data_IF_905334760088
#
_entry.id   IF_905334760088
#
_cell.length_a   1.000
_cell.length_b   1.000
_cell.length_c   1.000
_cell.angle_alpha   90.00
_cell.angle_beta   90.00
_cell.angle_gamma   90.00
#
_symmetry.space_group_name_H-M   'P 1'
#
loop_
_entity.id
_entity.type
_entity.pdbx_description
1 polymer ?
#
# COMPACT_ATOMS: atom_id res chain seq x y z
N UNK A 1 28.94 -32.44 18.44
CA UNK A 1 29.19 -30.84 18.62
C UNK A 1 28.60 -30.28 16.99
N UNK A 2 26.80 -30.63 17.28
CA UNK A 2 26.19 -29.98 15.78
C UNK A 2 26.49 -28.49 15.69
N UNK A 3 26.61 -27.60 14.64
CA UNK A 3 26.97 -26.43 14.77
C UNK A 3 25.63 -25.95 14.66
N UNK A 4 25.34 -25.09 15.62
CA UNK A 4 24.10 -24.10 15.56
C UNK A 4 24.09 -23.31 14.62
N UNK A 5 22.64 -24.14 13.47
CA UNK A 5 22.13 -23.38 12.53
C UNK A 5 21.97 -22.23 12.18
N UNK A 6 22.69 -21.23 11.64
CA UNK A 6 22.68 -19.79 11.40
C UNK A 6 20.84 -18.87 10.87
N UNK A 7 20.53 -18.59 11.92
CA UNK A 7 19.08 -18.00 12.52
C UNK A 7 19.39 -16.93 11.49
N UNK A 8 18.82 -17.38 10.16
CA UNK A 8 18.75 -16.25 9.05
C UNK A 8 18.04 -15.14 9.73
N UNK A 9 18.33 -13.86 9.77
CA UNK A 9 17.36 -12.07 10.46
C UNK A 9 17.51 -11.94 9.24
N UNK A 10 16.53 -12.59 8.30
CA UNK A 10 15.73 -12.14 7.02
C UNK A 10 14.40 -12.35 8.21
N UNK A 11 13.78 -11.35 8.70
CA UNK A 11 11.95 -11.63 8.94
C UNK A 11 11.54 -12.05 8.00
N UNK A 12 11.44 -11.43 6.38
CA UNK A 12 11.01 -11.52 5.09
C UNK A 12 10.90 -12.87 4.38
N UNK A 13 11.86 -14.23 5.24
CA UNK A 13 11.95 -15.21 5.00
C UNK A 13 10.64 -16.21 4.99
N UNK A 14 10.42 -16.13 6.57
CA UNK A 14 9.27 -16.73 7.29
C UNK A 14 7.81 -16.69 6.77
N UNK A 15 7.90 -14.91 6.78
CA UNK A 15 6.10 -15.00 6.23
C UNK A 15 6.17 -15.63 4.55
N UNK A 16 6.79 -15.37 4.02
CA UNK A 16 7.56 -16.19 2.61
C UNK A 16 6.99 -17.29 2.46
N UNK A 17 7.73 -18.15 3.51
CA UNK A 17 7.68 -19.58 3.45
C UNK A 17 6.01 -19.87 3.80
N UNK A 18 5.46 -19.36 4.74
CA UNK A 18 4.06 -19.72 5.82
C UNK A 18 2.95 -18.98 4.77
N UNK A 19 3.07 -18.22 3.65
CA UNK A 19 2.22 -17.85 2.45
C UNK A 19 2.00 -18.98 1.23
N UNK A 20 3.68 -19.61 1.12
CA UNK A 20 3.19 -20.95 0.59
C UNK A 20 3.04 -22.11 0.91
N UNK A 21 3.08 -22.39 2.16
CA UNK A 21 2.29 -23.44 2.86
C UNK A 21 1.55 -23.92 3.70
N UNK A 22 0.28 -22.90 3.48
CA UNK A 22 -0.99 -22.70 3.94
C UNK A 22 -1.71 -21.83 3.47
N UNK A 23 -2.59 -21.79 2.52
CA UNK A 23 -4.01 -20.56 1.83
C UNK A 23 -4.66 -20.96 3.65
N UNK A 24 -4.67 -19.57 3.25
CA UNK A 24 -5.05 -18.95 4.78
C UNK A 24 -6.65 -19.26 4.63
N UNK A 25 -7.23 -20.72 5.07
CA UNK A 25 -8.69 -21.02 4.52
C UNK A 25 -9.53 -20.40 5.98
N UNK A 26 -10.25 -19.44 5.86
CA UNK A 26 -11.40 -19.27 6.77
C UNK A 26 -12.46 -18.84 5.80
N UNK A 27 -13.88 -18.96 6.81
CA UNK A 27 -14.82 -18.02 6.33
C UNK A 27 -14.45 -16.52 5.64
N UNK A 28 -15.53 -16.03 4.88
CA UNK A 28 -15.56 -14.72 4.93
C UNK A 28 -15.81 -13.86 5.90
N UNK A 29 -16.61 -14.21 6.86
CA UNK A 29 -16.59 -13.12 8.39
C UNK A 29 -15.81 -13.37 8.89
N UNK A 30 -14.56 -14.57 8.88
CA UNK A 30 -13.36 -14.67 9.83
C UNK A 30 -12.16 -14.18 9.26
N UNK A 31 -12.34 -13.72 8.08
CA UNK A 31 -11.56 -13.22 7.04
C UNK A 31 -10.70 -11.64 7.27
N UNK A 32 -9.88 -10.91 7.57
CA UNK A 32 -9.61 -10.07 8.58
C UNK A 32 -9.78 -8.45 7.15
N UNK A 33 -9.05 -9.11 5.88
CA UNK A 33 -8.87 -8.37 5.32
C UNK A 33 -10.56 -8.00 4.56
N UNK A 34 -11.27 -8.83 4.55
CA UNK A 34 -12.48 -9.08 3.87
C UNK A 34 -13.84 -8.45 5.11
N UNK A 35 -13.36 -8.45 6.59
CA UNK A 35 -14.30 -7.62 7.68
C UNK A 35 -13.85 -6.12 7.17
N UNK A 36 -11.89 -5.91 6.57
CA UNK A 36 -12.11 -5.00 6.98
C UNK A 36 -12.50 -4.45 5.72
N UNK A 37 -12.32 -4.48 4.56
CA UNK A 37 -12.98 -4.12 3.75
C UNK A 37 -14.46 -3.73 3.79
N UNK A 38 -15.08 -4.56 4.29
CA UNK A 38 -16.50 -4.65 4.59
C UNK A 38 -16.81 -3.48 5.25
N UNK A 39 -16.18 -3.22 6.56
CA UNK A 39 -16.49 -1.96 7.46
C UNK A 39 -16.18 -0.44 6.00
N UNK A 40 -15.55 -0.39 5.43
CA UNK A 40 -15.09 0.40 4.59
C UNK A 40 -16.38 1.58 3.91
N UNK A 41 -16.25 2.17 3.78
CA UNK A 41 -17.60 3.09 2.75
C UNK A 41 -17.10 2.93 1.45
N UNK A 42 -18.26 1.37 0.29
CA UNK A 42 -17.97 1.12 -1.34
C UNK A 42 -17.11 1.66 -1.63
N UNK A 43 -16.92 3.28 -2.18
CA UNK A 43 -15.72 4.06 -2.42
C UNK A 43 -14.45 3.29 -2.39
N UNK A 44 -14.21 3.53 -1.03
CA UNK A 44 -12.69 3.38 -0.37
C UNK A 44 -12.50 1.67 -0.43
N UNK A 45 -13.30 0.36 -0.43
CA UNK A 45 -12.87 -0.66 -0.68
C UNK A 45 -11.86 -1.59 -1.67
N UNK A 46 -12.21 -0.61 -3.13
CA UNK A 46 -11.24 -0.79 -4.26
C UNK A 46 -10.09 -0.24 -4.21
N UNK A 47 -9.74 0.72 -3.97
CA UNK A 47 -8.45 1.28 -3.87
C UNK A 47 -7.61 0.54 -2.39
N UNK A 48 -8.16 0.72 -1.62
CA UNK A 48 -7.82 -0.14 -0.05
C UNK A 48 -7.68 -1.81 -0.64
N UNK A 49 -8.15 -2.70 -0.87
CA UNK A 49 -7.79 -3.72 -1.66
C UNK A 49 -6.82 -3.42 -2.40
N UNK A 50 -6.61 -2.55 -3.57
CA UNK A 50 -5.45 -2.81 -4.38
C UNK A 50 -4.11 -2.81 -3.92
N UNK A 51 -4.01 -1.93 -2.65
CA UNK A 51 -3.05 -0.97 -1.83
C UNK A 51 -2.84 -2.42 -1.13
N UNK A 52 -3.34 -2.82 -0.15
CA UNK A 52 -3.28 -4.01 0.77
C UNK A 52 -2.62 -5.57 -0.23
N UNK A 53 -3.64 -5.46 -1.53
CA UNK A 53 -2.13 -6.43 -2.69
C UNK A 53 -1.34 -6.19 -2.74
N UNK A 54 -0.90 -5.10 -3.20
CA UNK A 54 0.58 -4.33 -3.03
C UNK A 54 1.44 -4.74 -2.16
N UNK A 55 1.08 -4.85 -1.13
CA UNK A 55 1.98 -4.82 0.18
C UNK A 55 1.65 -6.19 0.70
N UNK A 56 0.79 -7.69 0.55
CA UNK A 56 1.34 -8.71 -0.10
C UNK A 56 2.21 -9.46 -0.54
N UNK A 57 1.95 -8.68 -2.17
CA UNK A 57 3.14 -9.40 -2.72
C UNK A 57 4.64 -8.98 -2.34
N UNK A 58 4.95 -7.97 -2.02
CA UNK A 58 6.44 -7.30 -1.28
C UNK A 58 6.33 -8.22 0.24
N UNK A 59 5.47 -8.51 0.80
CA UNK A 59 5.65 -8.91 2.12
C UNK A 59 6.12 -10.53 1.54
N UNK A 60 5.55 -10.86 1.09
CA UNK A 60 6.02 -12.42 0.28
C UNK A 60 6.99 -12.84 -0.86
N UNK A 61 7.52 -11.50 -1.32
CA UNK A 61 8.77 -11.71 -1.74
C UNK A 61 8.60 -12.07 -3.20
N UNK A 62 7.75 -11.17 -3.73
CA UNK A 62 6.85 -12.18 -4.77
C UNK A 62 6.15 -12.67 -5.52
N UNK A 63 6.35 -14.17 -3.82
CA UNK A 63 5.87 -15.38 -4.64
C UNK A 63 3.98 -15.36 -4.25
N UNK A 64 3.68 -14.54 -3.73
CA UNK A 64 2.09 -14.56 -3.95
C UNK A 64 1.89 -13.12 -5.00
N UNK A 65 1.27 -13.36 -5.82
CA UNK A 65 0.56 -12.70 -7.12
C UNK A 65 -0.52 -12.57 -7.51
N UNK A 66 -1.15 -11.95 -7.87
CA UNK A 66 -2.53 -11.85 -8.70
C UNK A 66 -3.44 -11.37 -7.93
N UNK A 67 -5.14 -11.06 -8.03
CA UNK A 67 -6.22 -10.75 -7.29
C UNK A 67 -5.51 -11.60 -5.92
N UNK A 68 -5.57 -12.51 -5.61
CA UNK A 68 -5.74 -13.57 -4.35
C UNK A 68 -4.53 -12.91 -3.28
N UNK A 69 -3.54 -12.83 -3.72
CA UNK A 69 -2.35 -12.33 -2.97
C UNK A 69 -2.44 -11.68 -1.50
N UNK A 70 -3.64 -10.82 -1.56
CA UNK A 70 -3.74 -10.22 -0.41
C UNK A 70 -4.68 -11.19 0.64
N UNK A 71 -5.56 -12.31 0.17
CA UNK A 71 -6.26 -13.36 0.85
C UNK A 71 -5.82 -14.19 1.41
N UNK A 72 -4.35 -14.71 0.56
CA UNK A 72 -3.19 -15.81 1.05
C UNK A 72 -2.07 -15.35 2.05
N UNK A 73 -1.96 -14.24 1.83
CA UNK A 73 -0.89 -13.50 3.19
C UNK A 73 -1.45 -13.84 4.17
N UNK A 74 -0.52 -14.65 5.26
CA UNK A 74 -0.92 -14.71 6.87
C UNK A 74 -0.64 -13.37 7.46
N UNK A 75 -2.23 -12.74 7.63
CA UNK A 75 -1.87 -11.46 8.19
C UNK A 75 -1.72 -11.66 10.01
N UNK A 76 -1.99 -12.21 10.46
CA UNK A 76 -2.08 -12.48 11.91
C UNK A 76 -0.25 -13.20 12.02
N UNK A 77 0.18 -13.03 11.27
CA UNK A 77 1.61 -13.28 11.29
C UNK A 77 2.70 -12.17 11.27
N UNK A 78 2.31 -11.04 10.65
CA UNK A 78 2.54 -9.47 10.28
C UNK A 78 2.99 -9.11 12.24
N UNK A 79 4.28 -8.87 11.55
CA UNK A 79 5.21 -8.13 13.22
C UNK A 79 5.22 -6.95 12.82
N UNK A 80 6.06 -6.27 13.97
CA UNK A 80 6.79 -4.75 13.71
C UNK A 80 7.58 -4.81 12.28
N UNK A 81 8.63 -6.04 12.31
CA UNK A 81 9.75 -5.73 11.28
C UNK A 81 8.82 -5.99 10.49
N UNK A 82 7.87 -6.58 10.34
CA UNK A 82 6.89 -6.82 8.67
C UNK A 82 7.17 -5.39 8.15
N UNK A 83 5.90 -4.57 9.13
CA UNK A 83 5.44 -3.50 8.88
C UNK A 83 6.37 -2.19 8.92
N UNK A 84 7.42 -2.85 9.31
CA UNK A 84 8.64 -1.52 9.32
C UNK A 84 9.30 -1.62 8.09
N UNK A 85 9.20 -3.02 7.25
CA UNK A 85 10.25 -3.23 6.47
C UNK A 85 9.06 -2.68 4.81
N UNK A 86 7.53 -2.98 4.89
CA UNK A 86 6.43 -2.23 4.36
C UNK A 86 6.79 -0.68 4.55
N UNK A 87 7.06 0.55 5.39
CA UNK A 87 7.19 1.50 5.46
C UNK A 87 8.22 2.33 4.61
N UNK A 88 9.62 1.19 5.02
CA UNK A 88 10.79 1.62 4.10
C UNK A 88 10.87 1.33 2.85
N UNK A 89 9.93 0.22 2.50
CA UNK A 89 9.79 0.01 0.55
C UNK A 89 8.58 1.35 0.18
N UNK A 90 7.84 1.55 0.79
CA UNK A 90 6.87 2.32 0.25
C UNK A 90 7.73 3.55 0.61
N UNK A 91 8.34 4.11 1.38
CA UNK A 91 9.30 5.51 1.13
C UNK A 91 10.20 5.71 0.15
N UNK A 92 10.97 4.49 0.01
CA UNK A 92 12.33 4.42 -0.56
C UNK A 92 12.00 4.29 -2.15
N UNK A 93 11.48 3.12 -2.06
CA UNK A 93 11.58 2.28 -3.66
C UNK A 93 9.84 2.04 -4.00
N UNK A 94 9.22 2.24 -3.64
CA UNK A 94 7.42 2.39 -4.13
C UNK A 94 7.33 3.03 -5.50
N UNK A 95 7.97 4.47 -5.63
CA UNK A 95 7.51 5.10 -6.36
C UNK A 95 6.49 5.97 -5.93
N UNK A 96 6.40 6.05 -4.85
CA UNK A 96 4.26 6.66 -4.20
C UNK A 96 4.91 8.09 -3.73
N UNK A 97 4.23 8.55 -3.51
CA UNK A 97 3.71 10.13 -3.08
C UNK A 97 3.64 9.55 -1.77
N UNK A 98 4.14 10.39 -0.68
CA UNK A 98 4.08 10.33 0.97
C UNK A 98 2.51 10.08 1.28
N UNK A 99 1.96 10.55 0.64
CA UNK A 99 1.01 10.45 0.95
C UNK A 99 -0.29 9.21 0.72
N UNK A 100 0.07 8.82 -0.81
CA UNK A 100 -0.86 6.98 -0.71
C UNK A 100 0.62 6.10 -0.09
N UNK A 101 1.64 6.66 0.27
CA UNK A 101 2.48 5.82 1.19
C UNK A 101 1.36 5.20 2.62
N UNK A 102 1.41 6.39 2.69
CA UNK A 102 0.28 6.48 4.56
C UNK A 102 -0.64 6.24 4.08
N UNK A 103 -1.43 6.49 3.23
CA UNK A 103 -2.59 5.37 2.52
C UNK A 103 -2.71 4.04 2.74
N UNK A 104 -1.41 3.82 2.19
CA UNK A 104 -1.00 1.77 2.09
C UNK A 104 -0.87 1.35 3.89
N UNK A 105 0.02 2.52 4.25
CA UNK A 105 0.04 1.46 5.66
C UNK A 105 -1.29 2.00 6.70
N UNK A 106 -1.91 3.25 6.38
CA UNK A 106 -3.27 2.70 6.91
C UNK A 106 -4.32 2.00 6.78
N UNK A 107 -4.08 1.30 5.72
CA UNK A 107 -4.97 -0.10 5.32
C UNK A 107 -4.19 -1.61 6.25
N UNK A 108 -3.21 -1.47 6.22
CA UNK A 108 -2.08 -2.17 6.68
C UNK A 108 -2.93 -2.03 8.79
N UNK A 109 -2.79 -0.90 8.86
CA UNK A 109 -2.93 -0.65 10.05
C UNK A 109 -4.59 -1.20 10.44
N UNK A 110 -5.51 -1.13 9.47
CA UNK A 110 -7.25 -1.37 9.50
C UNK A 110 -7.19 -3.00 9.72
N UNK A 111 -6.21 -3.58 8.80
CA UNK A 111 -6.09 -5.32 8.77
C UNK A 111 -5.73 -5.72 10.09
N UNK A 112 -4.56 -5.24 10.06
CA UNK A 112 -4.15 -5.80 11.82
C UNK A 112 -4.75 -5.15 13.33
N UNK A 113 -5.95 -4.54 13.17
CA UNK A 113 -6.62 -4.05 13.98
C UNK A 113 -8.11 -4.99 13.95
N UNK A 114 -8.55 -5.83 12.43
CA UNK A 114 -9.19 -7.06 12.40
C UNK A 114 -8.83 -7.95 13.11
N UNK A 115 -7.41 -8.09 12.61
CA UNK A 115 -6.51 -9.63 13.20
C UNK A 115 -6.93 -9.66 14.92
N UNK A 116 -6.70 -8.03 15.60
CA UNK A 116 -6.60 -8.32 16.59
C UNK A 116 -8.30 -8.46 17.47
N UNK A 117 -9.26 -7.90 16.75
CA UNK A 117 -10.90 -8.14 16.71
C UNK A 117 -11.06 -9.21 16.92
N UNK A 118 -10.68 -9.97 15.57
CA UNK A 118 -11.21 -11.65 15.64
C UNK A 118 -10.42 -12.58 16.23
N UNK A 119 -9.76 -11.87 17.07
CA UNK A 119 -8.74 -12.63 17.92
C UNK A 119 -7.41 -13.45 17.85
N UNK A 120 -6.77 -13.41 16.45
CA UNK A 120 -5.99 -13.83 15.58
C UNK A 120 -4.59 -13.05 16.18
N UNK A 121 -4.46 -11.94 16.59
CA UNK A 121 -3.29 -11.06 17.14
C UNK A 121 -3.40 -10.40 18.75
N UNK A 122 -2.70 -10.82 19.66
CA UNK A 122 -2.82 -10.16 21.07
C UNK A 122 -3.14 -8.65 21.01
N UNK A 123 -3.10 -8.04 21.79
CA UNK A 123 -2.79 -6.26 22.06
C UNK A 123 -2.36 -5.53 21.61
N UNK A 124 -0.87 -6.84 22.60
CA UNK A 124 0.41 -6.18 22.72
C UNK A 124 1.30 -6.13 20.96
N UNK A 125 0.90 -7.29 20.39
CA UNK A 125 1.58 -7.82 18.89
C UNK A 125 1.39 -6.50 18.23
N UNK A 126 -0.24 -6.40 18.59
CA UNK A 126 -0.97 -4.95 17.29
C UNK A 126 -0.46 -3.73 17.66
N UNK A 127 -0.20 -3.87 19.18
CA UNK A 127 0.22 -2.32 19.07
C UNK A 127 1.50 -1.88 18.96
N UNK A 128 2.35 -3.09 18.75
CA UNK A 128 3.82 -2.83 18.88
C UNK A 128 4.20 -2.86 17.39
N UNK A 129 3.52 -3.97 16.67
CA UNK A 129 3.17 -3.53 14.91
C UNK A 129 2.71 -2.59 14.29
N UNK A 130 1.82 -1.62 15.07
CA UNK A 130 1.40 -0.29 14.46
C UNK A 130 2.35 0.39 14.59
N UNK A 131 3.24 0.72 15.78
CA UNK A 131 3.87 1.84 16.70
C UNK A 131 5.19 2.33 15.22
N UNK A 132 4.23 2.47 14.37
CA UNK A 132 5.49 2.97 13.29
C UNK A 132 5.04 4.61 12.80
N UNK A 133 6.34 5.16 12.23
CA UNK A 133 5.77 6.60 11.71
C UNK A 133 5.49 6.65 10.21
N UNK A 134 4.78 7.83 10.22
CA UNK A 134 3.87 7.92 9.07
C UNK A 134 5.32 8.45 8.24
N UNK A 135 5.48 8.49 7.13
CA UNK A 135 5.93 8.47 5.71
C UNK A 135 5.84 10.11 5.66
N UNK A 136 7.28 10.44 5.48
CA UNK A 136 6.91 12.04 5.31
C UNK A 136 7.60 12.90 4.42
N UNK A 137 7.07 13.41 3.68
CA UNK A 137 7.45 14.20 2.73
C UNK A 137 6.26 15.32 2.14
N UNK A 138 6.75 16.57 1.49
CA UNK A 138 5.94 17.50 0.58
C UNK A 138 5.84 17.10 -1.31
N UNK A 139 4.91 16.70 -1.51
CA UNK A 139 4.51 17.11 -3.06
C UNK A 139 4.57 18.57 -3.02
N UNK A 140 5.45 19.46 -4.38
CA UNK A 140 4.64 20.47 -4.61
C UNK A 140 3.46 20.07 -5.06
N UNK A 141 1.98 21.37 -4.72
CA UNK A 141 0.77 20.75 -5.33
C UNK A 141 0.55 20.20 -6.87
N UNK A 142 -0.05 18.99 -6.89
CA UNK A 142 0.33 18.69 -8.04
C UNK A 142 -1.49 19.52 -8.70
N UNK A 143 -1.38 20.56 -9.98
CA UNK A 143 -2.51 21.28 -10.04
C UNK A 143 -2.45 22.69 -9.33
N UNK A 144 -1.69 23.69 -10.22
CA UNK A 144 -1.69 24.90 -9.49
C UNK A 144 -3.10 25.76 -10.62
N UNK A 145 -3.96 26.49 -10.16
CA UNK A 145 -4.54 27.24 -11.52
C UNK A 145 -3.23 28.01 -12.26
N UNK A 146 -3.42 27.42 -13.37
CA UNK A 146 -2.52 28.62 -14.45
C UNK A 146 -2.69 30.01 -13.74
N UNK A 147 -2.23 30.60 -13.53
CA UNK A 147 -2.13 32.13 -12.80
C UNK A 147 -2.60 32.59 -14.15
N UNK A 148 -3.57 33.74 -14.49
CA UNK A 148 -3.99 34.33 -16.33
C UNK A 148 -2.68 34.66 -16.67
N UNK A 149 -1.83 35.20 -16.78
CA UNK A 149 -0.58 35.31 -17.07
C UNK A 149 0.13 34.69 -17.89
N UNK A 150 0.29 33.15 -17.18
CA UNK A 150 0.91 31.81 -17.05
C UNK A 150 -0.34 31.40 -18.41
N UNK A 151 -1.40 31.45 -18.40
CA UNK A 151 -2.43 30.86 -19.27
C UNK A 151 -2.42 31.85 -20.57
N UNK A 152 -2.25 33.07 -20.87
CA UNK A 152 -1.95 33.82 -21.73
C UNK A 152 -0.29 33.90 -22.52
N UNK A 153 0.84 33.73 -21.64
CA UNK A 153 1.86 32.82 -22.67
C UNK A 153 2.05 31.71 -22.78
N UNK A 154 0.69 30.69 -22.29
CA UNK A 154 0.80 29.55 -23.20
C UNK A 154 0.10 29.71 -24.19
N UNK A 155 -1.05 30.44 -24.08
CA UNK A 155 -1.99 30.98 -25.45
C UNK A 155 -1.02 31.72 -26.79
N UNK A 156 -0.29 32.96 -25.93
CA UNK A 156 0.41 33.68 -27.03
C UNK A 156 1.11 32.51 -28.09
N UNK A 157 1.85 31.26 -26.97
CA UNK A 157 2.85 30.39 -27.94
C UNK A 157 1.96 29.67 -28.52
N UNK A 158 0.96 28.83 -28.51
CA UNK A 158 -0.06 28.20 -29.46
C UNK A 158 -0.10 29.14 -30.53
N UNK A 159 -0.79 30.70 -30.48
CA UNK A 159 -0.83 31.68 -32.10
C UNK A 159 0.06 31.85 -32.49
N UNK A 160 1.55 31.74 -32.40
CA UNK A 160 2.14 31.78 -33.28
C UNK A 160 2.62 30.27 -33.98
N UNK A 161 2.32 29.07 -33.21
CA UNK A 161 2.42 27.51 -33.98
C UNK A 161 1.13 27.62 -35.19
N UNK A 162 1.45 27.70 -36.37
CA UNK A 162 0.39 27.53 -37.55
C UNK A 162 0.11 26.11 -38.02
N UNK A 163 -0.38 25.56 -37.05
CA UNK A 163 -0.92 24.00 -37.00
C UNK A 163 -2.45 24.25 -36.49
N UNK A 164 -3.22 23.23 -37.35
CA UNK A 164 -4.51 22.94 -37.26
C UNK A 164 -5.03 22.63 -35.78
N UNK A 165 -4.10 21.84 -35.25
CA UNK A 165 -4.30 21.98 -33.92
C UNK A 165 -4.60 23.23 -33.11
N UNK A 166 -3.85 24.10 -32.87
CA UNK A 166 -3.17 25.12 -32.28
C UNK A 166 -4.95 26.04 -32.60
N UNK A 167 -5.39 26.09 -33.93
CA UNK A 167 -6.59 26.78 -34.42
C UNK A 167 -7.73 26.48 -33.41
N UNK A 168 -7.85 25.28 -33.52
CA UNK A 168 -8.95 24.66 -32.78
C UNK A 168 -9.00 25.10 -31.04
N UNK A 169 -7.93 25.01 -30.68
CA UNK A 169 -8.04 25.31 -29.06
C UNK A 169 -7.94 26.46 -28.58
N UNK A 170 -7.32 27.87 -29.32
CA UNK A 170 -7.67 28.97 -29.05
C UNK A 170 -8.97 29.45 -29.52
N UNK A 171 -10.20 28.69 -29.72
CA UNK A 171 -11.52 29.02 -29.66
C UNK A 171 -12.81 28.63 -28.99
N UNK A 172 -11.87 28.21 -27.80
CA UNK A 172 -12.87 27.60 -26.98
C UNK A 172 -12.87 28.75 -25.52
#
# INVERSE_FOLDING_TARGET
AQPLGLISADGSGRLAELALTIPWACPADQHPVLVYLGRLAPASRRPQGAALRRVATFLAGGLLTGPEAVLQLPWPEVRYQHVQRVRAWLADEAGLSPATGNTYLAAVRGVLTECWRLGYLSAEDRARALDIKRISGSRLPSGRALAHEELQAVMDHLALEDTLIARRDAAC
#
